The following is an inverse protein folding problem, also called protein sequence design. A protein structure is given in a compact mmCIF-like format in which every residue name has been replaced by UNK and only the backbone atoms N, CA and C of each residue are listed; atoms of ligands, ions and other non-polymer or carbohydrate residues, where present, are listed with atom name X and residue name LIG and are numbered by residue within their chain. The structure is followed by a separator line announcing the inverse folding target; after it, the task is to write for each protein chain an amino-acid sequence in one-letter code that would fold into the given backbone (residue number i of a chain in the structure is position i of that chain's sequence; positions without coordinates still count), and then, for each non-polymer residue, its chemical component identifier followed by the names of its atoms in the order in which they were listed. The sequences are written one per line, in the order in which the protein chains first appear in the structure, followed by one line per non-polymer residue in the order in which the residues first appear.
data_IF_050799237614
#
_entry.id   IF_050799237614
#
_cell.length_a   1.000
_cell.length_b   1.000
_cell.length_c   1.000
_cell.angle_alpha   90.00
_cell.angle_beta   90.00
_cell.angle_gamma   90.00
#
_symmetry.space_group_name_H-M   'P 1'
#
loop_
_entity.id
_entity.type
_entity.pdbx_description
1 polymer ?
#
# COMPACT_ATOMS: atom_id res chain seq x y z
N UNK A 1 -24.00 -39.08 71.11
CA UNK A 1 -24.50 -37.86 69.87
C UNK A 1 -23.41 -37.22 69.66
N UNK A 2 -22.62 -37.53 68.34
CA UNK A 2 -21.52 -36.76 67.70
C UNK A 2 -22.31 -35.75 66.79
N UNK A 3 -21.89 -34.32 67.04
CA UNK A 3 -22.44 -33.63 65.61
C UNK A 3 -21.80 -33.60 64.53
N UNK A 4 -21.53 -33.90 63.27
CA UNK A 4 -20.69 -33.80 62.40
C UNK A 4 -20.50 -32.43 62.01
N UNK A 5 -19.23 -32.06 62.01
CA UNK A 5 -18.84 -30.89 61.17
C UNK A 5 -18.79 -30.13 59.67
N UNK A 6 -19.42 -29.62 59.03
CA UNK A 6 -19.01 -29.01 57.73
C UNK A 6 -17.78 -28.58 57.74
N UNK A 7 -17.38 -28.65 57.22
CA UNK A 7 -16.04 -27.94 56.32
C UNK A 7 -16.12 -26.92 55.08
N UNK A 8 -16.34 -26.07 54.45
CA UNK A 8 -16.88 -25.26 53.62
C UNK A 8 -15.43 -25.05 52.72
N UNK A 9 -15.65 -26.05 51.61
CA UNK A 9 -14.55 -26.01 50.84
C UNK A 9 -14.69 -24.94 50.16
N UNK A 10 -13.59 -23.54 50.15
CA UNK A 10 -13.22 -22.70 49.76
C UNK A 10 -12.95 -22.94 47.98
N UNK A 11 -13.92 -23.06 47.08
CA UNK A 11 -13.87 -22.72 45.55
C UNK A 11 -13.34 -21.20 45.66
N UNK A 12 -12.04 -21.17 45.28
CA UNK A 12 -11.21 -20.36 44.51
C UNK A 12 -11.23 -19.90 42.79
N UNK A 13 -12.39 -19.41 42.32
CA UNK A 13 -12.74 -19.12 41.49
C UNK A 13 -11.53 -18.48 40.60
N UNK A 14 -10.65 -19.24 39.80
CA UNK A 14 -9.14 -18.51 39.16
C UNK A 14 -10.02 -17.69 38.01
N UNK A 15 -10.09 -16.40 38.19
CA UNK A 15 -10.23 -15.70 37.18
C UNK A 15 -8.92 -15.45 36.08
N UNK A 16 -9.03 -16.39 34.70
CA UNK A 16 -7.47 -15.99 34.07
C UNK A 16 -8.19 -14.33 33.46
N UNK A 17 -7.28 -13.60 33.85
CA UNK A 17 -7.17 -12.33 32.71
C UNK A 17 -7.12 -12.74 31.44
N UNK A 18 -8.25 -12.43 31.17
CA UNK A 18 -8.67 -12.39 28.92
C UNK A 18 -7.27 -11.24 28.86
N UNK A 19 -6.17 -11.47 28.24
CA UNK A 19 -5.13 -10.18 28.15
C UNK A 19 -6.07 -10.03 26.30
N UNK A 20 -6.61 -8.78 26.42
CA UNK A 20 -6.97 -8.23 25.17
C UNK A 20 -5.80 -8.77 24.36
N UNK A 21 -5.28 -8.81 23.05
CA UNK A 21 -4.08 -9.21 22.31
C UNK A 21 -4.39 -7.48 21.38
N UNK A 22 -4.04 -6.45 22.09
CA UNK A 22 -3.90 -5.31 20.80
C UNK A 22 -3.68 -5.85 19.50
N UNK A 23 -4.74 -5.93 18.33
CA UNK A 23 -4.97 -6.33 17.08
C UNK A 23 -3.57 -5.13 16.81
N UNK A 24 -2.45 -5.96 15.57
CA UNK A 24 -2.08 -5.25 14.90
C UNK A 24 -2.27 -4.02 14.03
N UNK A 25 -1.39 -3.25 13.70
CA UNK A 25 -2.17 -2.03 12.67
C UNK A 25 -2.70 -3.26 11.12
N UNK A 26 -2.01 -3.90 10.84
CA UNK A 26 -2.71 -4.55 9.55
C UNK A 26 -3.82 -5.26 9.99
N UNK A 27 -3.96 -5.73 10.84
CA UNK A 27 -5.19 -6.67 11.59
C UNK A 27 -6.31 -5.61 11.31
N UNK A 28 -5.96 -4.35 12.03
CA UNK A 28 -7.25 -3.22 11.85
C UNK A 28 -7.08 -2.60 10.55
N UNK A 29 -6.52 -2.80 9.61
CA UNK A 29 -6.95 -2.40 8.04
C UNK A 29 -7.53 -3.31 7.28
N UNK A 30 -7.76 -4.47 7.69
CA UNK A 30 -8.04 -5.76 7.09
C UNK A 30 -9.29 -5.97 7.60
N UNK A 31 -9.60 -5.34 8.77
CA UNK A 31 -11.05 -5.56 8.82
C UNK A 31 -11.72 -4.49 8.76
N UNK A 32 -11.43 -3.03 8.32
CA UNK A 32 -12.17 -1.79 7.32
C UNK A 32 -12.25 -2.25 5.75
N UNK A 33 -11.00 -3.07 5.08
CA UNK A 33 -10.90 -3.71 3.59
C UNK A 33 -10.41 -5.22 4.03
N UNK A 34 -11.78 -6.06 3.99
CA UNK A 34 -11.91 -7.32 4.03
C UNK A 34 -11.50 -7.80 2.98
N UNK A 35 -11.67 -7.29 1.42
CA UNK A 35 -11.82 -7.30 0.02
C UNK A 35 -10.11 -7.16 0.03
N UNK A 36 -9.09 -6.69 0.66
CA UNK A 36 -7.95 -5.75 0.16
C UNK A 36 -7.02 -7.52 0.56
N UNK A 37 -5.97 -7.93 -0.10
CA UNK A 37 -5.22 -8.52 -0.11
C UNK A 37 -4.25 -8.55 1.04
N UNK A 38 -4.41 -9.48 2.25
CA UNK A 38 -3.36 -9.13 3.12
C UNK A 38 -1.62 -9.00 2.92
N UNK A 39 -1.44 -9.60 2.17
CA UNK A 39 0.00 -9.64 1.79
C UNK A 39 0.74 -8.42 0.62
N UNK A 40 -0.83 -7.47 -0.26
CA UNK A 40 -0.82 -6.46 -0.34
C UNK A 40 -0.32 -5.39 0.17
N UNK A 41 -1.16 -5.34 1.52
CA UNK A 41 -1.16 -4.38 2.32
C UNK A 41 0.04 -4.99 3.66
N UNK A 42 0.55 -5.92 3.90
CA UNK A 42 2.05 -6.24 4.61
C UNK A 42 2.90 -5.39 3.61
N UNK A 43 2.86 -5.27 2.61
CA UNK A 43 4.37 -4.93 1.45
C UNK A 43 4.37 -3.54 1.43
N UNK A 44 2.49 -3.04 1.58
CA UNK A 44 2.17 -1.46 1.70
C UNK A 44 2.96 -0.76 2.56
N UNK A 45 2.66 -1.39 4.04
CA UNK A 45 3.48 -1.18 5.28
C UNK A 45 4.75 -1.23 5.46
N UNK A 46 5.10 -2.07 4.65
CA UNK A 46 6.60 -2.39 5.22
C UNK A 46 7.57 -1.26 4.03
N UNK A 47 6.74 -1.07 3.08
CA UNK A 47 7.54 0.36 1.59
C UNK A 47 7.36 1.38 2.36
N UNK A 48 6.27 1.55 3.22
CA UNK A 48 6.00 3.06 4.28
C UNK A 48 6.90 3.21 4.74
N UNK A 49 7.42 2.07 6.12
CA UNK A 49 7.88 2.49 7.43
C UNK A 49 9.87 2.10 6.89
N UNK A 50 10.12 1.31 5.75
CA UNK A 50 11.20 1.26 5.03
C UNK A 50 11.67 2.53 4.29
N UNK A 51 10.96 3.54 3.72
CA UNK A 51 11.09 5.05 2.90
C UNK A 51 10.98 5.96 4.62
N UNK A 52 10.58 5.42 5.36
CA UNK A 52 10.48 6.72 6.57
C UNK A 52 12.00 6.79 7.59
N UNK A 53 12.20 5.12 7.36
CA UNK A 53 13.68 5.01 7.86
C UNK A 53 14.86 5.70 7.52
N UNK A 54 14.67 5.27 6.19
CA UNK A 54 15.47 5.58 4.57
C UNK A 54 15.76 7.27 4.82
N UNK A 55 14.85 7.69 5.15
CA UNK A 55 14.70 9.26 5.14
C UNK A 55 13.78 10.16 3.44
N UNK A 56 13.39 8.96 3.06
CA UNK A 56 12.86 9.18 1.49
C UNK A 56 11.81 9.52 1.43
N UNK A 57 10.49 9.33 2.64
CA UNK A 57 9.70 9.94 2.91
C UNK A 57 9.48 10.49 4.63
N UNK A 58 8.78 11.13 4.91
CA UNK A 58 8.46 11.67 5.95
C UNK A 58 7.28 10.16 6.66
N UNK A 59 7.01 10.19 7.98
CA UNK A 59 5.93 9.46 8.08
C UNK A 59 4.81 10.04 7.71
N UNK A 60 4.45 9.34 6.46
CA UNK A 60 2.74 9.22 6.13
C UNK A 60 1.46 8.99 7.01
N UNK A 61 0.56 9.91 6.90
CA UNK A 61 -0.37 9.65 8.00
C UNK A 61 -1.51 8.83 6.78
N UNK A 62 -1.23 8.96 5.75
CA UNK A 62 -2.20 8.18 4.25
C UNK A 62 -1.42 7.68 4.04
N UNK A 63 -1.72 6.10 3.34
CA UNK A 63 -1.43 5.24 2.61
C UNK A 63 -2.39 4.71 1.26
N UNK A 64 -2.46 5.18 0.13
CA UNK A 64 -3.08 4.37 -1.01
C UNK A 64 -2.70 3.33 -1.29
N UNK A 65 -2.78 2.08 -1.76
CA UNK A 65 -2.58 0.95 -2.27
C UNK A 65 -3.13 0.76 -3.62
N UNK A 66 -2.99 0.23 -4.11
CA UNK A 66 -3.41 0.15 -5.90
C UNK A 66 -2.80 -1.76 -5.92
N UNK A 67 -3.55 -2.24 -6.17
CA UNK A 67 -3.71 -4.06 -6.46
C UNK A 67 -3.73 -4.00 -8.39
N UNK A 68 -2.63 -3.91 -8.51
CA UNK A 68 -2.88 -4.27 -10.39
C UNK A 68 -2.86 -5.65 -10.82
N UNK A 69 -2.66 -6.35 -9.93
CA UNK A 69 -2.72 -8.09 -10.16
C UNK A 69 -4.24 -8.21 -10.11
N UNK A 70 -5.03 -7.70 -9.75
CA UNK A 70 -6.81 -7.53 -9.72
C UNK A 70 -7.17 -7.17 -11.11
N UNK A 71 -8.55 -7.47 -11.36
CA UNK A 71 -8.77 -7.05 -13.02
C UNK A 71 -9.48 -5.31 -12.42
N UNK A 72 -9.69 -5.23 -14.15
CA UNK A 72 -9.78 -3.63 -13.49
C UNK A 72 -11.08 -3.10 -13.27
N UNK A 73 -12.21 -4.47 -13.63
CA UNK A 73 -13.72 -4.67 -13.26
C UNK A 73 -13.60 -4.45 -12.05
N UNK A 74 -12.56 -4.67 -11.02
CA UNK A 74 -13.15 -4.92 -9.44
C UNK A 74 -12.02 -3.84 -8.73
N UNK A 75 -12.82 -3.52 -7.45
CA UNK A 75 -12.31 -2.52 -6.80
C UNK A 75 -10.78 -2.73 -6.34
N UNK A 76 -9.76 -2.38 -6.34
CA UNK A 76 -8.42 -2.66 -6.45
C UNK A 76 -7.32 -1.10 -5.97
N UNK A 77 -7.91 -0.51 -5.47
CA UNK A 77 -7.72 1.01 -4.80
C UNK A 77 -7.99 1.11 -3.29
N UNK A 78 -7.12 1.00 -2.13
CA UNK A 78 -8.06 1.31 -1.04
C UNK A 78 -6.77 2.71 -0.35
N UNK A 79 -7.30 3.58 0.30
CA UNK A 79 -7.24 4.78 1.28
C UNK A 79 -7.03 4.40 2.25
N UNK A 80 -6.35 4.56 3.30
CA UNK A 80 -6.55 4.26 4.69
C UNK A 80 -5.75 6.02 5.16
N UNK A 81 -6.21 6.06 6.07
CA UNK A 81 -6.17 7.22 7.02
C UNK A 81 -5.22 6.19 8.39
N UNK A 82 -3.86 5.95 8.48
CA UNK A 82 -3.13 5.24 9.56
C UNK A 82 -3.41 5.95 10.66
N UNK A 83 -3.47 7.18 10.88
CA UNK A 83 -3.59 7.50 12.42
C UNK A 83 -4.94 7.41 13.13
N UNK A 84 -6.05 7.41 12.20
CA UNK A 84 -7.50 6.73 12.64
C UNK A 84 -7.71 5.25 12.35
N UNK A 85 -6.48 4.86 11.78
CA UNK A 85 -6.96 3.30 11.30
C UNK A 85 -8.00 2.66 10.45
N UNK A 86 -8.43 4.05 9.51
CA UNK A 86 -10.19 3.96 8.90
C UNK A 86 -9.56 3.68 7.42
N UNK A 87 -10.34 3.01 6.86
CA UNK A 87 -10.67 3.04 5.35
C UNK A 87 -11.67 4.19 5.08
N UNK A 88 -10.55 5.11 4.14
CA UNK A 88 -11.38 6.44 3.63
C UNK A 88 -12.30 5.82 2.67
N UNK A 89 -11.29 4.88 1.61
CA UNK A 89 -11.52 5.19 0.37
C UNK A 89 -11.31 3.15 -0.36
N UNK A 90 -12.48 2.95 -0.99
CA UNK A 90 -12.54 1.64 -1.73
C UNK A 90 -12.95 1.59 -3.27
N UNK A 91 -11.61 2.08 -3.99
CA UNK A 91 -12.01 2.30 -5.36
C UNK A 91 -11.68 1.41 -6.89
N UNK A 92 -12.40 2.52 -8.08
CA UNK A 92 -11.70 1.45 -9.22
C UNK A 92 -10.76 2.28 -9.52
N UNK A 93 -9.82 1.56 -9.69
CA UNK A 93 -8.60 2.27 -10.76
C UNK A 93 -7.92 2.01 -12.19
N UNK A 94 -8.06 2.55 -12.72
CA UNK A 94 -7.77 2.41 -14.21
C UNK A 94 -6.16 2.21 -14.47
N UNK A 95 -5.12 1.28 -15.37
CA UNK A 95 -4.21 1.76 -15.47
C UNK A 95 -3.65 2.18 -16.66
N UNK A 96 -2.58 2.31 -17.26
CA UNK A 96 -1.95 2.58 -18.78
C UNK A 96 -2.49 1.47 -19.54
N UNK A 97 -2.92 1.97 -20.84
CA UNK A 97 -3.29 1.20 -22.02
C UNK A 97 -2.34 0.11 -22.65
N UNK A 98 -1.09 0.58 -22.34
CA UNK A 98 0.27 -0.56 -22.71
C UNK A 98 0.47 -1.55 -21.36
N UNK A 99 -0.29 -0.90 -20.52
CA UNK A 99 -0.31 -2.29 -19.45
C UNK A 99 -0.81 -3.74 -19.56
N UNK A 100 -1.99 -3.39 -20.50
CA UNK A 100 -2.46 -4.53 -20.64
C UNK A 100 -4.41 -4.18 -20.52
N UNK A 101 -4.77 -5.28 -20.55
CA UNK A 101 -6.51 -5.11 -21.06
C UNK A 101 -7.31 -5.34 -19.66
N UNK A 102 -7.96 -5.64 -19.40
CA UNK A 102 -8.48 -6.03 -17.97
C UNK A 102 -7.65 -6.24 -16.64
N UNK A 103 -6.58 -7.24 -16.92
CA UNK A 103 -5.22 -6.97 -15.89
C UNK A 103 -4.41 -6.59 -16.88
N UNK A 104 -3.81 -6.26 -15.87
CA UNK A 104 -2.09 -5.29 -16.02
C UNK A 104 -1.29 -6.30 -15.76
N UNK A 105 -0.01 -6.51 -17.02
CA UNK A 105 0.69 -7.11 -16.51
C UNK A 105 2.46 -6.81 -17.77
N UNK A 106 1.98 -5.60 -17.67
CA UNK A 106 3.18 -4.77 -18.04
C UNK A 106 3.55 -3.60 -17.95
N UNK A 107 4.61 -3.18 -16.99
CA UNK A 107 5.03 -2.43 -16.36
C UNK A 107 6.24 -1.54 -16.54
N UNK A 108 6.44 -0.10 -16.74
CA UNK A 108 7.54 0.60 -17.27
C UNK A 108 8.12 2.64 -16.86
N UNK A 109 8.73 2.46 -16.68
CA UNK A 109 9.29 3.83 -16.65
C UNK A 109 10.13 4.54 -17.44
N UNK A 110 9.67 3.74 -18.58
CA UNK A 110 9.99 4.50 -19.63
C UNK A 110 9.18 5.40 -20.50
N UNK A 111 9.26 6.54 -21.01
CA UNK A 111 8.77 7.52 -21.54
C UNK A 111 7.75 7.28 -22.66
N UNK A 112 6.87 7.29 -23.14
CA UNK A 112 5.86 7.14 -24.26
C UNK A 112 5.50 5.32 -24.22
N UNK A 113 5.57 4.67 -23.20
CA UNK A 113 5.31 3.34 -22.98
C UNK A 113 4.02 3.11 -22.77
N UNK A 114 3.33 4.16 -22.26
CA UNK A 114 2.51 3.94 -21.85
C UNK A 114 1.32 3.18 -21.13
N UNK A 115 2.64 2.90 -20.39
CA UNK A 115 2.28 1.88 -18.97
C UNK A 115 2.53 1.95 -17.83
N UNK A 116 1.75 1.86 -16.91
CA UNK A 116 1.58 2.08 -15.14
C UNK A 116 3.22 1.42 -15.10
N UNK A 117 3.27 2.44 -13.86
CA UNK A 117 4.61 1.82 -12.53
C UNK A 117 4.00 1.24 -11.70
N UNK A 118 4.85 0.11 -10.72
CA UNK A 118 5.19 -0.30 -9.84
C UNK A 118 6.35 0.64 -8.88
N UNK A 119 5.48 0.52 -7.62
CA UNK A 119 6.25 0.63 -6.85
C UNK A 119 5.99 2.16 -5.45
N UNK A 120 6.66 2.52 -4.90
CA UNK A 120 5.94 3.52 -3.51
C UNK A 120 6.32 5.08 -4.53
N UNK A 121 5.34 5.82 -4.64
CA UNK A 121 5.38 7.24 -4.82
C UNK A 121 5.01 8.00 -3.27
N UNK A 122 5.44 8.92 -3.57
CA UNK A 122 5.33 10.05 -2.49
C UNK A 122 4.38 11.04 -3.21
N UNK A 123 3.38 11.61 -2.99
CA UNK A 123 2.00 12.55 -3.48
C UNK A 123 3.11 14.01 -3.24
N UNK A 124 2.41 14.43 -4.11
CA UNK A 124 2.66 16.16 -4.24
C UNK A 124 1.51 17.31 -4.33
N UNK A 125 1.49 18.65 -4.50
CA UNK A 125 0.62 19.26 -4.44
C UNK A 125 -0.70 18.64 -5.67
N UNK A 126 -1.55 19.31 -6.07
CA UNK A 126 -2.41 19.49 -7.07
C UNK A 126 -2.63 20.80 -7.82
N UNK A 127 -2.88 20.50 -9.11
CA UNK A 127 -3.20 21.12 -10.23
C UNK A 127 -4.02 20.97 -11.30
N UNK A 128 -4.82 21.99 -12.05
CA UNK A 128 -5.91 21.84 -13.16
C UNK A 128 -4.80 22.03 -14.23
N UNK A 129 -5.27 20.88 -15.07
CA UNK A 129 -4.54 20.51 -16.06
C UNK A 129 -5.48 20.33 -16.82
N UNK A 130 -5.13 18.81 -18.26
CA UNK A 130 -5.57 18.82 -19.22
C UNK A 130 -6.87 17.70 -18.85
N UNK A 131 -6.72 16.72 -18.00
CA UNK A 131 -7.36 15.89 -17.28
C UNK A 131 -8.05 16.47 -15.69
N UNK A 132 -8.04 17.92 -15.78
CA UNK A 132 -8.91 18.18 -14.93
C UNK A 132 -7.93 18.24 -13.23
N UNK A 133 -8.64 18.23 -12.18
CA UNK A 133 -8.25 18.24 -11.01
C UNK A 133 -7.66 17.03 -10.95
N UNK A 134 -6.12 17.01 -11.17
CA UNK A 134 -4.74 15.94 -10.53
C UNK A 134 -4.08 16.56 -9.80
N UNK A 135 -3.33 14.87 -9.10
CA UNK A 135 -2.45 14.76 -7.82
C UNK A 135 -1.43 14.53 -8.65
N UNK A 136 -0.03 15.74 -8.39
CA UNK A 136 1.35 15.44 -8.73
C UNK A 136 1.73 13.74 -8.07
N UNK A 137 2.54 12.94 -7.93
CA UNK A 137 3.46 11.99 -8.03
C UNK A 137 4.79 11.98 -8.31
N UNK A 138 5.56 11.42 -6.98
CA UNK A 138 6.88 11.37 -7.53
C UNK A 138 7.39 9.72 -7.12
N UNK A 139 8.21 9.30 -8.54
CA UNK A 139 8.26 8.09 -8.07
C UNK A 139 9.36 7.75 -7.00
N UNK A 140 9.49 7.04 -5.82
CA UNK A 140 10.97 6.56 -5.00
C UNK A 140 11.91 5.83 -5.39
N UNK A 141 11.23 5.26 -6.30
CA UNK A 141 12.21 3.83 -6.92
C UNK A 141 13.36 3.97 -7.78
N UNK A 142 14.34 4.28 -7.92
CA UNK A 142 15.33 4.17 -8.89
C UNK A 142 15.33 3.06 -9.95
N UNK A 143 15.26 3.63 -11.13
CA UNK A 143 14.82 2.56 -12.49
C UNK A 143 13.26 2.09 -12.48
N UNK A 144 12.91 2.04 -11.40
CA UNK A 144 11.34 1.55 -11.69
C UNK A 144 10.01 2.62 -11.37
N UNK A 145 9.91 3.34 -11.14
CA UNK A 145 9.31 4.82 -10.97
C UNK A 145 9.38 6.11 -11.26
N UNK A 146 11.14 6.34 -11.06
CA UNK A 146 11.66 7.47 -10.44
C UNK A 146 11.32 8.46 -11.54
N UNK A 147 11.50 8.07 -12.66
CA UNK A 147 10.69 9.06 -14.11
C UNK A 147 9.33 9.29 -14.13
N UNK A 148 8.68 9.21 -12.91
CA UNK A 148 6.81 9.68 -12.68
C UNK A 148 6.69 10.82 -12.94
N UNK A 149 7.07 11.71 -12.66
CA UNK A 149 7.38 12.67 -13.05
C UNK A 149 7.70 13.76 -14.30
N UNK A 150 9.10 12.98 -15.21
CA UNK A 150 9.34 13.54 -16.56
C UNK A 150 8.48 12.98 -17.14
N UNK A 151 7.63 11.63 -16.98
CA UNK A 151 6.52 10.95 -17.58
C UNK A 151 4.93 11.67 -17.43
N UNK A 152 4.55 12.60 -16.50
CA UNK A 152 3.42 13.15 -16.35
C UNK A 152 2.93 12.03 -15.94
N UNK A 153 3.32 11.14 -15.26
CA UNK A 153 2.12 10.49 -14.14
C UNK A 153 1.66 11.20 -12.91
N UNK A 154 0.59 11.45 -12.95
CA UNK A 154 -0.57 11.80 -12.37
C UNK A 154 -1.71 11.12 -11.41
N UNK A 155 -2.23 11.43 -10.61
CA UNK A 155 -3.66 10.66 -10.17
C UNK A 155 -4.53 11.71 -11.02
N UNK A 156 -5.74 11.50 -11.33
CA UNK A 156 -6.90 12.34 -11.94
C UNK A 156 -8.28 11.48 -12.08
N UNK A 157 -9.73 12.23 -12.04
CA UNK A 157 -9.94 11.72 -12.47
C UNK A 157 -10.54 11.85 -14.24
N UNK A 158 -11.26 10.45 -14.50
CA UNK A 158 -11.69 10.09 -15.84
C UNK A 158 -13.00 9.73 -16.50
N UNK A 159 -13.53 9.87 -17.29
CA UNK A 159 -14.74 9.50 -17.59
C UNK A 159 -14.76 8.03 -17.82
N UNK A 160 -13.77 7.58 -18.40
CA UNK A 160 -13.63 6.42 -19.24
C UNK A 160 -13.48 4.97 -17.52
N UNK A 161 -13.20 5.93 -16.69
CA UNK A 161 -13.17 5.01 -15.46
C UNK A 161 -14.46 4.96 -15.05
N UNK A 162 -15.82 4.18 -15.43
CA UNK A 162 -17.03 3.25 -15.20
C UNK A 162 -17.22 2.09 -14.95
N UNK A 163 -17.41 1.61 -14.02
CA UNK A 163 -17.84 0.50 -14.06
C UNK A 163 -18.92 -0.49 -14.49
N UNK A 164 -20.16 0.74 -14.70
CA UNK A 164 -21.16 0.21 -15.61
C UNK A 164 -20.88 0.10 -16.77
N UNK A 165 -20.38 0.66 -17.61
CA UNK A 165 -19.46 0.66 -19.43
C UNK A 165 -18.41 -0.46 -18.66
N UNK A 166 -18.05 -0.77 -17.76
CA UNK A 166 -16.71 -1.93 -17.81
C UNK A 166 -17.48 -3.42 -17.67
N UNK A 167 -18.80 -3.61 -17.21
CA UNK A 167 -19.89 -4.39 -17.34
C UNK A 167 -20.11 -4.95 -18.97
N UNK A 168 -20.07 -4.02 -19.92
CA UNK A 168 -20.29 -3.67 -21.25
C UNK A 168 -19.04 -4.43 -21.88
N UNK A 169 -18.25 -4.17 -21.21
CA UNK A 169 -16.80 -4.43 -21.96
C UNK A 169 -15.86 -5.31 -21.61
N UNK A 170 -15.84 -5.68 -20.67
CA UNK A 170 -14.98 -6.37 -19.81
C UNK A 170 -14.01 -5.73 -19.21
N UNK A 171 -13.81 -4.64 -19.29
CA UNK A 171 -12.91 -3.84 -18.60
C UNK A 171 -13.09 -2.13 -18.22
N UNK A 172 -12.41 -1.62 -17.75
CA UNK A 172 -12.75 -0.34 -17.45
C UNK A 172 -11.73 0.27 -18.95
N UNK A 173 -11.97 1.60 -18.92
CA UNK A 173 -10.97 2.47 -20.24
C UNK A 173 -9.65 2.35 -18.97
N UNK A 174 -8.72 3.07 -19.95
CA UNK A 174 -6.94 2.95 -19.99
C UNK A 174 -6.41 4.39 -19.90
N UNK A 175 -5.56 4.90 -19.08
CA UNK A 175 -4.94 5.97 -19.14
C UNK A 175 -3.47 6.16 -20.53
N UNK A 176 -2.64 6.82 -20.39
CA UNK A 176 -1.05 6.72 -20.67
C UNK A 176 -0.36 6.48 -19.73
N UNK A 177 -0.46 5.62 -18.73
CA UNK A 177 0.40 5.24 -17.57
C UNK A 177 -0.05 6.06 -16.05
N UNK A 178 -1.06 6.81 -16.11
CA UNK A 178 -1.79 7.28 -15.27
C UNK A 178 -2.70 6.32 -14.29
N UNK A 179 -2.87 6.41 -12.98
CA UNK A 179 -3.79 6.18 -12.08
C UNK A 179 -5.20 7.08 -11.85
N UNK A 180 -5.81 6.52 -13.15
CA UNK A 180 -7.35 7.11 -13.54
C UNK A 180 -8.22 6.40 -12.03
N UNK A 181 -9.00 7.44 -12.03
CA UNK A 181 -10.23 6.94 -10.85
C UNK A 181 -11.64 7.47 -12.03
N UNK A 182 -12.55 7.23 -10.75
CA UNK A 182 -13.67 7.45 -11.08
C UNK A 182 -14.35 9.45 -10.84
N UNK A 183 -14.96 10.07 -12.06
CA UNK A 183 -14.80 11.75 -11.73
C UNK A 183 -15.73 11.90 -10.40
N UNK A 184 -16.20 11.28 -10.46
CA UNK A 184 -17.77 11.43 -9.19
C UNK A 184 -16.38 11.67 -7.43
N UNK A 185 -15.39 10.44 -7.26
CA UNK A 185 -14.64 10.35 -6.35
C UNK A 185 -13.09 10.94 -6.46
N UNK A 186 -12.48 11.56 -7.42
CA UNK A 186 -11.56 11.54 -7.91
C UNK A 186 -10.86 12.49 -7.11
N UNK A 187 -11.46 13.90 -6.96
CA UNK A 187 -11.33 15.19 -6.10
C UNK A 187 -11.22 14.77 -4.10
N UNK A 188 -12.27 14.03 -3.63
CA UNK A 188 -12.00 13.77 -2.70
C UNK A 188 -10.89 12.68 -2.55
N UNK A 189 -10.83 11.88 -3.18
CA UNK A 189 -9.44 10.66 -3.22
C UNK A 189 -7.84 11.36 -3.30
N UNK A 190 -8.44 12.50 -3.72
CA UNK A 190 -7.17 13.82 -3.80
C UNK A 190 -6.73 14.74 -3.17
N UNK A 191 -7.49 15.00 -2.76
CA UNK A 191 -7.86 16.06 -1.55
C UNK A 191 -7.46 15.05 -0.28
N UNK A 192 -7.67 14.01 0.07
CA UNK A 192 -7.41 13.34 0.92
C UNK A 192 -6.06 12.59 0.88
N UNK A 193 -5.49 12.38 -0.51
CA UNK A 193 -3.89 11.86 -0.26
C UNK A 193 -3.22 12.60 -0.85
N UNK A 194 -2.98 14.06 -0.89
CA UNK A 194 -2.55 15.17 -1.38
C UNK A 194 -1.29 15.48 -0.74
N UNK A 195 -0.19 16.32 -0.61
CA UNK A 195 0.95 16.85 0.06
C UNK A 195 1.60 15.54 0.89
N UNK A 196 2.14 15.16 0.37
CA UNK A 196 3.34 14.18 1.21
C UNK A 196 3.22 12.70 1.56
N UNK A 197 1.85 12.36 1.02
CA UNK A 197 1.17 11.22 1.69
C UNK A 197 1.96 9.65 0.67
N UNK A 198 1.60 9.04 0.44
CA UNK A 198 1.99 7.96 -0.31
C UNK A 198 1.26 7.04 -1.06
N UNK A 199 1.57 6.55 -2.14
CA UNK A 199 0.88 5.76 -3.03
C UNK A 199 1.50 4.30 -3.00
N UNK A 200 1.09 3.59 -3.05
CA UNK A 200 1.48 2.01 -3.01
C UNK A 200 0.99 1.38 -4.15
N UNK A 201 1.89 1.29 -5.42
CA UNK A 201 1.24 0.22 -6.69
C UNK A 201 2.06 -0.94 -7.07
N UNK A 202 1.15 -1.85 -6.40
CA UNK A 202 1.23 -3.75 -6.63
C UNK A 202 1.27 -4.50 -7.74
N UNK A 203 2.57 -5.20 -8.10
CA UNK A 203 2.07 -6.51 -8.94
C UNK A 203 3.06 -7.25 -8.78
N UNK A 204 2.49 -8.73 -8.42
CA UNK A 204 3.65 -9.68 -8.02
C UNK A 204 4.69 -9.84 -9.37
N UNK A 205 5.59 -8.96 -9.80
CA UNK A 205 6.75 -9.27 -10.62
C UNK A 205 7.84 -9.43 -10.00
N UNK A 206 8.43 -10.87 -9.76
CA UNK A 206 9.91 -11.45 -8.68
C UNK A 206 11.10 -10.41 -9.20
N UNK A 207 11.12 -9.87 -10.16
CA UNK A 207 11.95 -8.67 -10.66
C UNK A 207 11.95 -7.35 -9.58
N UNK A 208 11.17 -6.89 -9.81
CA UNK A 208 10.58 -6.00 -8.72
C UNK A 208 10.57 -6.25 -7.08
N UNK A 209 10.36 -6.76 -6.98
CA UNK A 209 10.07 -7.16 -5.45
C UNK A 209 11.51 -8.11 -4.99
N UNK A 210 12.68 -8.05 -5.68
CA UNK A 210 13.55 -8.51 -5.15
C UNK A 210 14.60 -7.47 -5.41
N UNK A 211 14.49 -6.84 -5.92
CA UNK A 211 15.16 -5.37 -5.96
C UNK A 211 14.77 -3.77 -5.50
N UNK A 212 13.56 -3.97 -4.97
CA UNK A 212 12.63 -2.68 -4.46
C UNK A 212 13.38 -2.14 -3.14
N UNK A 213 14.15 -1.01 -3.15
CA UNK A 213 14.45 -0.51 -1.98
C UNK A 213 14.19 -0.82 -0.97
N UNK A 214 12.65 -0.46 -0.82
CA UNK A 214 11.66 -0.79 0.29
C UNK A 214 11.24 -1.74 0.47
N UNK A 215 10.86 -2.95 0.03
CA UNK A 215 10.97 -4.21 0.04
C UNK A 215 11.98 -4.87 0.30
N UNK A 216 13.25 -4.70 1.31
CA UNK A 216 14.08 -5.52 1.83
C UNK A 216 14.77 -4.72 3.30
N UNK A 217 14.12 -3.81 3.56
CA UNK A 217 14.58 -3.17 4.41
C UNK A 217 14.67 -4.13 5.88
N UNK A 218 13.58 -4.73 5.99
CA UNK A 218 13.63 -5.82 7.21
C UNK A 218 15.15 -6.87 7.14
N UNK A 219 15.13 -7.48 5.97
CA UNK A 219 16.31 -8.37 5.10
C UNK A 219 17.77 -7.92 5.62
N UNK A 220 18.02 -6.38 4.96
CA UNK A 220 19.48 -5.56 5.31
C UNK A 220 19.57 -5.01 7.12
N UNK A 221 18.61 -4.48 7.52
CA UNK A 221 18.55 -4.48 8.78
C UNK A 221 19.32 -5.87 9.97
N UNK A 222 18.50 -6.83 9.28
CA UNK A 222 18.68 -8.34 10.15
C UNK A 222 20.61 -8.57 9.42
N UNK A 223 21.10 -8.45 8.18
CA UNK A 223 22.01 -8.81 7.93
C UNK A 223 22.67 -8.00 8.00
N UNK A 224 22.66 -6.40 8.65
CA UNK A 224 23.58 -5.38 9.17
C UNK A 224 24.09 -5.86 10.53
N UNK A 225 22.58 -5.81 11.33
CA UNK A 225 23.02 -6.48 12.85
C UNK A 225 24.11 -8.14 13.10
N UNK A 226 23.78 -8.88 11.82
CA UNK A 226 24.40 -9.74 11.36
C UNK A 226 26.02 -9.70 11.53
N UNK A 227 26.34 -9.09 10.59
CA UNK A 227 27.58 -8.81 10.49
C UNK A 227 28.54 -7.50 11.77
N UNK A 228 27.13 -6.87 12.55
CA UNK A 228 27.92 -6.41 13.72
C UNK A 228 28.32 -7.29 14.27
N UNK A 229 27.02 -8.22 14.73
CA UNK A 229 27.41 -9.25 15.54
C UNK A 229 28.90 -10.33 15.52
N UNK A 230 29.22 -10.81 14.38
CA UNK A 230 30.31 -11.25 13.85
C UNK A 230 31.67 -10.72 13.89
N UNK A 231 31.23 -9.23 13.83
CA UNK A 231 32.78 -8.13 13.93
C UNK A 231 32.66 -8.15 15.72
N UNK A 232 31.64 -7.79 16.54
CA UNK A 232 32.07 -7.98 17.81
C UNK A 232 32.24 -9.21 18.40
N UNK A 233 32.46 -10.92 17.83
CA UNK A 233 32.90 -12.28 18.40
C UNK A 233 34.17 -12.72 17.69
N UNK A 234 34.87 -11.06 16.66
CA UNK A 234 36.29 -12.01 16.16
C UNK A 234 37.15 -11.27 17.27
N UNK A 235 37.62 -12.40 18.21
CA UNK A 235 38.65 -12.04 18.90
C UNK A 235 39.95 -10.87 18.47
N UNK A 236 40.04 -9.85 19.32
CA UNK A 236 41.40 -9.18 19.21
C UNK A 236 42.46 -9.64 18.54
N UNK A 237 42.88 -9.91 17.56
CA UNK A 237 44.35 -10.90 16.78
C UNK A 237 45.53 -10.93 18.05
N UNK A 238 46.07 -11.83 18.40
CA UNK A 238 47.27 -11.68 19.04
C UNK A 238 48.77 -11.76 17.48
#
# INVERSE_FOLDING_TARGET
MARPTLNPALLLALLLPCAAQASSLLDRLLEQAPDAPPQVLTLALEARDCAAELGAAAPSARLAVVDYSRPSTERRLWLFDLQTQRLLHAEYVAHGRGSGENFAHAFSNVEGSHQSSLGLFRTEGTYIGGNGYSLLLDGLEPGTNDRARERRIVMHGANYVDPLQALRQGRLGRSFGCPALRPQVARAVIDDLKDGQLLFAYYPDPAWLAHSPYLSCSRRVAQHAATQDDAARRPAGS
#
